data_IF_485197306188
#
_entry.id   IF_485197306188
#
_cell.length_a   1.000
_cell.length_b   1.000
_cell.length_c   1.000
_cell.angle_alpha   90.00
_cell.angle_beta   90.00
_cell.angle_gamma   90.00
#
_symmetry.space_group_name_H-M   'P 1'
#
loop_
_entity.id
_entity.type
_entity.pdbx_description
1 polymer ?
#
# COMPACT_ATOMS: atom_id res chain seq x y z
N UNK A 1 35.93 52.05 -41.01
CA UNK A 1 34.59 51.86 -40.54
C UNK A 1 34.52 50.36 -40.15
N UNK A 2 35.06 49.88 -40.08
CA UNK A 2 35.28 48.39 -39.85
C UNK A 2 35.04 47.52 -38.47
N UNK A 3 35.66 48.81 -37.31
CA UNK A 3 35.28 48.09 -36.08
C UNK A 3 34.46 48.24 -35.51
N UNK A 4 32.85 48.60 -35.72
CA UNK A 4 32.03 49.09 -35.41
C UNK A 4 30.99 48.17 -35.11
N UNK A 5 31.09 47.31 -36.15
CA UNK A 5 30.15 46.08 -36.34
C UNK A 5 30.40 44.89 -35.60
N UNK A 6 31.49 44.49 -35.35
CA UNK A 6 32.07 43.37 -34.52
C UNK A 6 31.82 43.78 -32.83
N UNK A 7 31.43 44.89 -32.35
CA UNK A 7 31.27 44.86 -30.72
C UNK A 7 29.67 44.83 -30.71
N UNK A 8 28.82 44.98 -31.95
CA UNK A 8 27.66 44.96 -32.08
C UNK A 8 26.90 43.23 -32.50
N UNK A 9 28.06 42.65 -32.99
CA UNK A 9 27.82 41.37 -33.14
C UNK A 9 27.72 40.14 -32.02
N UNK A 10 28.69 40.49 -30.94
CA UNK A 10 29.00 40.53 -29.80
C UNK A 10 27.62 40.71 -28.21
N UNK A 11 27.26 41.82 -28.70
CA UNK A 11 26.40 42.33 -27.84
C UNK A 11 24.72 42.01 -27.97
N UNK A 12 25.08 41.75 -29.17
CA UNK A 12 23.62 41.02 -29.83
C UNK A 12 23.54 39.53 -29.11
N UNK A 13 24.63 38.65 -29.75
CA UNK A 13 24.72 37.25 -29.71
C UNK A 13 24.68 36.97 -27.76
N UNK A 14 25.23 38.27 -26.42
CA UNK A 14 25.15 38.06 -25.64
C UNK A 14 23.47 38.19 -24.50
N UNK A 15 23.17 39.06 -25.90
CA UNK A 15 21.60 39.58 -25.22
C UNK A 15 20.54 38.17 -25.41
N UNK A 16 20.65 37.75 -26.70
CA UNK A 16 20.09 36.64 -27.13
C UNK A 16 20.25 35.12 -26.24
N UNK A 17 21.40 34.70 -25.81
CA UNK A 17 21.52 33.62 -24.76
C UNK A 17 21.02 34.11 -23.35
N UNK A 18 21.15 35.07 -23.00
CA UNK A 18 20.31 35.63 -22.47
C UNK A 18 18.88 35.74 -22.03
N UNK A 19 17.93 35.64 -23.21
CA UNK A 19 17.23 35.79 -23.37
C UNK A 19 16.47 33.86 -23.29
N UNK A 20 17.14 33.51 -24.24
CA UNK A 20 16.90 32.01 -24.09
C UNK A 20 17.13 30.94 -22.67
N UNK A 21 18.29 31.80 -21.82
CA UNK A 21 18.13 31.11 -20.45
C UNK A 21 16.97 31.89 -19.52
N UNK A 22 16.49 32.71 -19.87
CA UNK A 22 15.37 33.58 -18.97
C UNK A 22 13.92 32.25 -19.66
N UNK A 23 13.80 32.06 -21.06
CA UNK A 23 12.88 31.02 -21.14
C UNK A 23 12.90 29.53 -20.67
N UNK A 24 14.01 29.23 -20.73
CA UNK A 24 14.20 28.04 -20.48
C UNK A 24 13.93 28.02 -18.67
N UNK A 25 14.47 28.65 -17.89
CA UNK A 25 13.74 28.87 -16.43
C UNK A 25 12.72 29.07 -15.75
N UNK A 26 12.02 30.02 -16.86
CA UNK A 26 10.38 29.83 -17.09
C UNK A 26 9.71 28.10 -17.10
N UNK A 27 10.09 27.88 -18.33
CA UNK A 27 9.72 26.39 -18.54
C UNK A 27 10.14 25.42 -17.20
N UNK A 28 11.26 25.28 -16.74
CA UNK A 28 11.63 24.72 -14.79
C UNK A 28 10.82 24.95 -14.42
N UNK A 29 10.88 26.43 -13.91
CA UNK A 29 9.51 26.64 -13.17
C UNK A 29 8.10 26.26 -13.22
N UNK A 30 7.82 26.33 -14.17
CA UNK A 30 6.22 25.81 -14.70
C UNK A 30 6.32 24.37 -14.59
N UNK A 31 6.57 23.17 -15.10
CA UNK A 31 6.71 22.21 -15.28
C UNK A 31 7.12 21.84 -13.70
N UNK A 32 7.93 22.34 -12.23
CA UNK A 32 8.04 22.16 -11.41
C UNK A 32 7.13 22.15 -11.06
N UNK A 33 5.87 23.35 -10.66
CA UNK A 33 4.66 23.33 -10.28
C UNK A 33 3.72 22.68 -10.69
N UNK A 34 3.58 22.14 -12.22
CA UNK A 34 2.82 21.05 -12.38
C UNK A 34 3.20 20.23 -12.03
N UNK A 35 4.15 19.34 -11.86
CA UNK A 35 4.54 18.29 -10.83
C UNK A 35 3.76 17.63 -9.58
N UNK A 36 4.22 19.43 -8.49
CA UNK A 36 3.59 19.77 -7.75
C UNK A 36 2.10 19.61 -7.39
N UNK A 37 1.64 20.23 -8.21
CA UNK A 37 -0.30 20.32 -8.83
C UNK A 37 -0.53 18.93 -8.73
N UNK A 38 0.03 18.33 -9.80
CA UNK A 38 -0.21 16.59 -9.72
C UNK A 38 0.05 15.91 -8.60
N UNK A 39 0.83 16.03 -7.98
CA UNK A 39 1.39 15.16 -6.31
C UNK A 39 0.42 15.74 -5.80
N UNK A 40 -0.62 16.98 -5.55
CA UNK A 40 -1.26 17.15 -4.54
C UNK A 40 -2.70 16.51 -5.00
N UNK A 41 -2.84 16.41 -6.36
CA UNK A 41 -4.27 15.77 -6.59
C UNK A 41 -4.08 14.41 -6.49
N UNK A 42 -2.69 13.63 -7.00
CA UNK A 42 -3.32 12.37 -6.30
C UNK A 42 -2.75 11.88 -4.66
N UNK A 43 -2.54 12.65 -3.97
CA UNK A 43 -2.61 12.36 -2.50
C UNK A 43 -4.04 12.58 -2.45
N UNK A 44 -4.79 13.75 -2.94
CA UNK A 44 -6.21 13.44 -2.39
C UNK A 44 -6.94 12.70 -2.98
N UNK A 45 -7.00 12.57 -4.71
CA UNK A 45 -7.65 11.84 -4.89
C UNK A 45 -7.47 10.44 -5.17
N UNK A 46 -6.45 9.73 -4.29
CA UNK A 46 -5.97 8.07 -4.16
C UNK A 46 -6.64 7.81 -3.14
N UNK A 47 -6.84 8.23 -2.25
CA UNK A 47 -7.61 7.82 -1.19
C UNK A 47 -9.13 7.65 -1.50
N UNK A 48 -9.83 8.39 -2.19
CA UNK A 48 -11.48 7.98 -2.54
C UNK A 48 -11.45 7.68 -4.06
N UNK A 49 -10.61 7.20 -4.51
CA UNK A 49 -10.28 5.95 -5.68
C UNK A 49 -10.13 4.89 -4.93
N UNK A 50 -8.84 4.42 -4.29
CA UNK A 50 -9.16 3.04 -3.67
C UNK A 50 -9.96 2.69 -2.29
N UNK A 51 -10.91 3.81 -2.06
CA UNK A 51 -12.39 3.40 -1.02
C UNK A 51 -13.37 2.40 -1.92
N UNK A 52 -13.45 3.33 -3.19
CA UNK A 52 -14.15 2.93 -4.30
C UNK A 52 -14.27 1.71 -4.71
N UNK A 53 -12.40 1.43 -5.43
CA UNK A 53 -12.03 -0.22 -5.77
C UNK A 53 -12.40 -1.00 -4.70
N UNK A 54 -12.09 -0.71 -3.48
CA UNK A 54 -12.32 -1.76 -2.04
C UNK A 54 -14.10 -1.81 -1.94
N UNK A 55 -14.24 -0.73 -1.96
CA UNK A 55 -16.01 -1.29 -2.17
C UNK A 55 -16.92 -1.98 -2.35
N UNK A 56 -16.59 -2.08 -3.89
CA UNK A 56 -16.07 -2.65 -4.96
C UNK A 56 -16.33 -3.89 -4.52
N UNK A 57 -14.90 -4.77 -4.23
CA UNK A 57 -14.64 -5.75 -4.12
C UNK A 57 -14.69 -6.72 -3.22
N UNK A 58 -14.43 -5.89 -2.51
CA UNK A 58 -14.93 -6.43 -0.69
C UNK A 58 -15.93 -6.90 -0.26
N UNK A 59 -17.08 -5.66 -0.59
CA UNK A 59 -18.85 -5.91 -0.12
C UNK A 59 -19.62 -7.18 -1.25
N UNK A 60 -20.02 -7.93 -0.52
CA UNK A 60 -20.63 -9.09 -0.30
C UNK A 60 -21.54 -8.71 -1.42
N UNK A 61 -21.09 -8.56 -2.53
CA UNK A 61 -22.25 -8.08 -3.74
C UNK A 61 -22.19 -9.59 -5.02
N UNK A 62 -23.34 -10.04 -4.88
CA UNK A 62 -23.48 -11.03 -6.13
C UNK A 62 -22.61 -10.73 -7.59
N UNK A 63 -21.63 -11.61 -7.67
CA UNK A 63 -20.59 -11.37 -9.19
C UNK A 63 -19.27 -11.16 -8.35
N UNK A 64 -19.39 -10.23 -7.21
CA UNK A 64 -17.86 -9.91 -6.73
C UNK A 64 -17.14 -11.45 -6.10
N UNK A 65 -15.45 -10.57 -6.07
CA UNK A 65 -14.94 -11.90 -6.07
C UNK A 65 -14.60 -12.38 -4.27
N UNK A 66 -14.87 -11.06 -3.61
CA UNK A 66 -15.18 -11.46 -2.04
C UNK A 66 -16.17 -12.20 -2.05
N UNK A 67 -17.07 -12.20 -2.44
CA UNK A 67 -18.79 -13.40 -2.30
C UNK A 67 -18.48 -14.58 -2.65
N UNK A 68 -17.89 -15.06 -3.80
CA UNK A 68 -17.22 -16.09 -4.28
C UNK A 68 -16.24 -16.68 -3.04
N UNK A 69 -15.43 -16.21 -2.51
CA UNK A 69 -14.45 -16.54 -1.49
C UNK A 69 -15.25 -17.56 -0.38
N UNK A 70 -16.07 -16.16 -0.46
CA UNK A 70 -16.91 -16.14 1.24
C UNK A 70 -17.85 -17.80 1.19
N UNK A 71 -18.78 -17.67 -0.40
CA UNK A 71 -19.77 -18.75 -0.33
C UNK A 71 -18.76 -20.37 -1.01
N UNK A 72 -17.43 -20.19 -1.08
CA UNK A 72 -16.69 -21.42 -1.71
C UNK A 72 -15.25 -21.11 -1.72
N UNK A 73 -14.53 -20.99 -0.06
CA UNK A 73 -13.41 -20.52 0.30
C UNK A 73 -12.58 -21.40 -0.57
N UNK A 74 -11.18 -21.24 -0.95
CA UNK A 74 -10.23 -21.28 -2.03
C UNK A 74 -9.57 -22.38 -0.98
N UNK A 75 -9.32 -22.41 -0.02
CA UNK A 75 -8.47 -23.42 1.34
C UNK A 75 -9.53 -24.00 2.58
N UNK A 76 -9.27 -25.20 2.28
CA UNK A 76 -9.73 -26.07 3.32
C UNK A 76 -9.49 -25.92 4.87
N UNK A 77 -10.08 -25.52 5.60
CA UNK A 77 -9.38 -25.36 7.01
C UNK A 77 -9.27 -26.52 8.06
N UNK A 78 -8.10 -26.80 8.58
CA UNK A 78 -8.12 -27.67 8.94
C UNK A 78 -7.87 -27.72 10.17
N UNK A 79 -9.05 -28.46 11.14
CA UNK A 79 -9.03 -28.14 12.98
C UNK A 79 -8.38 -29.72 13.81
N UNK A 80 -7.15 -28.62 14.54
CA UNK A 80 -6.52 -29.50 15.18
C UNK A 80 -7.02 -29.69 16.73
N UNK A 81 -7.23 -30.38 17.80
CA UNK A 81 -7.89 -30.34 18.65
C UNK A 81 -6.96 -31.51 19.80
N UNK A 82 -6.37 -30.46 20.68
CA UNK A 82 -5.08 -31.12 21.49
C UNK A 82 -6.29 -31.35 23.15
N UNK A 83 -6.16 -32.53 23.70
CA UNK A 83 -7.02 -32.89 25.13
C UNK A 83 -5.51 -33.30 25.78
N UNK A 84 -6.00 -32.47 26.94
CA UNK A 84 -5.70 -32.36 28.21
C UNK A 84 -6.12 -33.47 29.48
N UNK A 85 -5.77 -34.60 29.35
CA UNK A 85 -5.69 -35.62 29.99
C UNK A 85 -5.21 -35.59 31.38
N UNK A 86 -6.13 -35.55 32.32
CA UNK A 86 -5.65 -35.38 33.96
C UNK A 86 -5.17 -37.04 34.38
N UNK A 87 -4.46 -36.84 34.90
CA UNK A 87 -3.88 -38.34 35.52
C UNK A 87 -4.38 -38.87 36.73
N UNK A 88 -4.25 -37.46 36.72
CA UNK A 88 -4.77 -37.55 39.39
C UNK A 88 -5.85 -36.93 39.22
N UNK A 89 -6.69 -37.44 38.50
CA UNK A 89 -8.46 -36.51 38.77
C UNK A 89 -9.18 -36.92 40.45
N UNK A 90 -8.43 -38.16 40.58
CA UNK A 90 -9.42 -38.32 41.75
C UNK A 90 -8.02 -37.42 43.30
N UNK A 91 -6.77 -37.40 43.01
CA UNK A 91 -6.29 -36.44 44.46
C UNK A 91 -6.71 -34.92 43.66
N UNK A 92 -6.68 -34.88 42.78
CA UNK A 92 -7.11 -32.90 42.27
C UNK A 92 -8.38 -32.52 42.61
N UNK A 93 -9.39 -33.26 42.83
CA UNK A 93 -10.75 -33.28 43.25
C UNK A 93 -10.78 -33.03 44.54
N UNK A 94 -10.31 -34.06 45.22
CA UNK A 94 -10.43 -34.57 46.71
C UNK A 94 -9.53 -33.80 47.45
N UNK A 95 -8.41 -34.16 47.37
CA UNK A 95 -7.26 -33.39 48.11
C UNK A 95 -6.88 -31.94 47.96
N UNK A 96 -7.05 -31.49 46.77
CA UNK A 96 -6.60 -29.99 45.82
C UNK A 96 -5.17 -30.29 45.93
N UNK A 97 -4.70 -31.28 45.31
CA UNK A 97 -3.53 -31.34 44.82
C UNK A 97 -3.26 -30.62 43.59
N UNK A 98 -2.14 -30.42 43.14
CA UNK A 98 -1.79 -30.02 41.86
C UNK A 98 -2.50 -30.91 40.66
N UNK A 99 -3.00 -30.78 39.27
CA UNK A 99 -3.29 -31.44 38.83
C UNK A 99 -1.92 -31.83 37.90
N UNK A 100 -2.10 -33.09 36.91
CA UNK A 100 -1.01 -33.55 36.24
C UNK A 100 -1.68 -33.88 34.92
N UNK A 101 -1.10 -33.39 33.95
CA UNK A 101 -1.67 -33.10 32.37
C UNK A 101 -0.58 -33.84 31.60
N UNK A 102 -1.40 -34.68 30.79
CA UNK A 102 -0.97 -35.60 29.60
C UNK A 102 -1.89 -35.12 28.29
N UNK A 103 -0.75 -34.66 27.67
CA UNK A 103 -1.31 -33.85 26.22
C UNK A 103 -1.77 -35.06 25.40
N UNK A 104 -2.89 -35.02 24.52
CA UNK A 104 -3.45 -35.78 23.79
C UNK A 104 -3.73 -35.45 22.61
N UNK A 105 -3.12 -35.61 21.26
CA UNK A 105 -3.60 -35.14 19.61
C UNK A 105 -2.26 -35.33 18.89
N UNK A 106 -2.45 -34.54 17.86
CA UNK A 106 -3.78 -33.98 17.11
C UNK A 106 -4.96 -35.00 17.27
N UNK A 107 -6.16 -34.50 16.96
CA UNK A 107 -7.56 -35.02 16.53
C UNK A 107 -7.64 -33.82 15.56
N UNK A 108 -7.45 -34.85 14.37
CA UNK A 108 -7.46 -33.73 12.55
C UNK A 108 -9.25 -34.00 12.04
N UNK A 109 -9.67 -33.09 11.87
CA UNK A 109 -10.77 -32.63 11.09
C UNK A 109 -11.00 -31.73 9.66
N UNK A 110 -10.95 -32.32 8.81
CA UNK A 110 -10.94 -31.65 7.88
C UNK A 110 -12.17 -30.56 6.75
#
# INVERSE_FOLDING_TARGET
MIVRGAGDYHRGATGAIGELSHSYVRFVIAFALSLLVLGVLVTFGFTAFIRTIIDHQVALRVGGQSFGWWSRPPVEPIIRIFVYNVTNADEFLNNGTKPILDELGPYVYV
#
